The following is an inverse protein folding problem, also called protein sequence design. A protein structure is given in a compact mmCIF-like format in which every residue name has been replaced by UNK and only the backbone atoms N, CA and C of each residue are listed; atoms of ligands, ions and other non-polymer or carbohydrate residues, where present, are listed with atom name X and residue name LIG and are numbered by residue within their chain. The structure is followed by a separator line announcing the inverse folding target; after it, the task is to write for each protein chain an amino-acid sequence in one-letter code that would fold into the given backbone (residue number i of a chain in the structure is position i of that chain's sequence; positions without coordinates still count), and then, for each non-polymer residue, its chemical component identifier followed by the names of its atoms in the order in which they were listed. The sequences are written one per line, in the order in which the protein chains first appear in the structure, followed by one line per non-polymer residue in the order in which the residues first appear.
data_IF_974681199741
#
_entry.id   IF_974681199741
#
_cell.length_a   1.000
_cell.length_b   1.000
_cell.length_c   1.000
_cell.angle_alpha   90.00
_cell.angle_beta   90.00
_cell.angle_gamma   90.00
#
_symmetry.space_group_name_H-M   'P 1'
#
loop_
_entity.id
_entity.type
_entity.pdbx_description
1 polymer ?
#
# COMPACT_ATOMS: atom_id res chain seq x y z
N UNK A 1 14.34 -7.22 7.58
CA UNK A 1 13.47 -6.15 7.95
C UNK A 1 12.60 -6.27 7.39
N UNK A 2 11.37 -5.32 7.80
CA UNK A 2 9.98 -4.82 8.00
C UNK A 2 9.74 -3.55 7.34
N UNK A 3 9.09 -3.45 6.07
CA UNK A 3 7.78 -2.33 5.27
C UNK A 3 7.29 -1.74 6.69
N UNK A 4 7.37 -0.31 6.73
CA UNK A 4 6.38 0.03 7.64
C UNK A 4 5.24 1.29 6.57
N UNK A 5 4.09 1.35 6.86
CA UNK A 5 3.25 2.15 6.01
C UNK A 5 2.30 2.57 7.05
N UNK A 6 2.53 4.36 6.86
CA UNK A 6 1.36 4.52 7.67
C UNK A 6 -0.08 5.44 6.81
N UNK A 7 -1.07 4.23 7.39
CA UNK A 7 -2.58 5.51 7.25
C UNK A 7 -2.21 6.99 7.41
N UNK A 8 -2.40 7.61 8.23
CA UNK A 8 -2.67 8.79 8.18
C UNK A 8 -1.71 9.71 7.36
N UNK A 9 -0.44 9.58 7.80
CA UNK A 9 0.89 10.70 6.21
C UNK A 9 0.84 9.88 5.22
N UNK A 10 -0.11 8.49 4.94
CA UNK A 10 0.64 8.13 3.54
C UNK A 10 2.04 7.66 2.87
N UNK A 11 2.97 7.67 4.01
CA UNK A 11 3.92 7.63 4.22
C UNK A 11 4.74 5.92 4.09
N UNK A 12 5.65 5.12 3.64
CA UNK A 12 6.04 4.41 3.43
C UNK A 12 7.72 4.10 4.17
N UNK A 13 7.84 3.65 5.09
CA UNK A 13 9.20 3.86 5.62
C UNK A 13 10.02 2.19 5.81
N UNK A 14 11.60 1.94 5.32
CA UNK A 14 12.22 0.90 5.51
C UNK A 14 13.56 0.74 6.17
N UNK A 15 14.54 0.26 5.30
CA UNK A 15 15.55 -0.19 4.94
C UNK A 15 16.22 -0.91 3.78
N UNK A 16 17.03 0.16 2.92
CA UNK A 16 17.18 -0.26 1.38
C UNK A 16 18.98 0.13 1.39
N UNK A 17 19.64 -1.14 0.88
CA UNK A 17 20.94 -1.13 0.74
C UNK A 17 21.71 -0.73 2.47
N UNK A 18 21.10 -0.80 3.33
CA UNK A 18 21.48 -0.82 4.99
C UNK A 18 21.53 0.89 5.40
N UNK A 19 20.52 1.36 4.65
CA UNK A 19 20.17 3.19 4.17
C UNK A 19 18.80 2.68 4.74
N UNK A 20 18.08 3.93 6.13
CA UNK A 20 16.46 4.10 6.17
C UNK A 20 16.39 4.93 4.77
N UNK A 21 15.26 4.34 4.22
CA UNK A 21 14.22 4.51 2.76
C UNK A 21 13.13 4.90 2.63
N UNK A 22 12.50 6.24 2.46
CA UNK A 22 10.85 6.45 2.72
C UNK A 22 10.41 6.84 1.75
N UNK A 23 9.31 6.63 1.08
CA UNK A 23 8.45 7.14 0.10
C UNK A 23 7.40 7.83 0.59
N UNK A 24 6.92 8.63 -0.11
CA UNK A 24 5.28 9.56 -0.06
C UNK A 24 4.77 8.53 -1.05
N UNK A 25 3.55 8.13 -0.50
CA UNK A 25 2.27 7.50 -0.93
C UNK A 25 0.46 8.18 -0.38
N UNK A 26 -0.36 7.47 -1.01
CA UNK A 26 -1.52 6.94 -0.16
C UNK A 26 -2.73 6.10 -0.13
N UNK A 27 -3.64 6.04 0.03
CA UNK A 27 -4.48 5.14 0.44
C UNK A 27 -5.41 5.46 0.65
N UNK A 28 -7.00 4.93 -0.07
CA UNK A 28 -8.16 5.49 -0.12
C UNK A 28 -8.25 6.88 -0.71
N UNK A 29 -9.55 7.33 -1.26
CA UNK A 29 -9.76 8.14 -2.16
C UNK A 29 -10.91 9.27 -1.41
N UNK A 30 -11.24 10.81 -2.25
CA UNK A 30 -11.42 11.70 -1.67
C UNK A 30 -11.72 11.89 -0.25
N UNK A 31 -12.69 12.01 0.21
CA UNK A 31 -12.61 11.95 2.15
C UNK A 31 -12.37 11.79 2.99
N UNK A 32 -12.13 10.13 1.90
CA UNK A 32 -12.00 8.96 2.53
C UNK A 32 -10.08 8.71 3.22
N UNK A 33 -9.33 9.22 2.10
CA UNK A 33 -7.75 9.12 1.89
C UNK A 33 -7.04 9.34 3.33
N UNK A 34 -6.16 8.53 3.35
CA UNK A 34 -5.43 8.60 4.27
C UNK A 34 -6.02 8.90 5.24
N UNK A 35 -7.15 8.29 5.85
CA UNK A 35 -8.06 8.58 7.49
C UNK A 35 -8.08 7.43 7.90
N UNK A 36 -7.66 6.84 9.10
CA UNK A 36 -7.60 5.49 9.64
C UNK A 36 -8.56 5.19 10.25
N UNK A 37 -9.68 6.01 10.05
CA UNK A 37 -10.94 5.73 11.02
C UNK A 37 -11.79 4.98 9.96
N UNK A 38 -11.45 5.32 8.44
CA UNK A 38 -12.84 4.86 7.77
C UNK A 38 -11.75 3.18 6.94
N UNK A 39 -11.19 2.75 7.50
CA UNK A 39 -10.62 1.65 6.90
C UNK A 39 -11.41 0.17 6.62
N UNK A 40 -12.81 0.64 7.15
CA UNK A 40 -13.71 -0.21 6.67
C UNK A 40 -14.85 -0.35 5.89
N UNK A 41 -14.53 1.70 5.19
CA UNK A 41 -15.23 1.71 4.47
C UNK A 41 -14.95 1.08 3.35
N UNK A 42 -15.57 0.20 2.22
CA UNK A 42 -15.83 -1.16 0.98
C UNK A 42 -14.88 0.06 -0.08
N UNK A 43 -13.79 -0.17 -0.40
CA UNK A 43 -14.27 0.36 -1.76
C UNK A 43 -13.49 2.02 -1.68
N UNK A 44 -13.38 2.49 -0.48
CA UNK A 44 -13.17 4.02 -0.01
C UNK A 44 -12.13 4.28 0.61
N UNK A 45 -12.03 3.56 1.53
CA UNK A 45 -11.54 4.13 3.06
C UNK A 45 -9.79 3.13 2.55
N UNK A 46 -8.76 3.81 3.11
CA UNK A 46 -7.34 3.03 3.26
C UNK A 46 -7.84 1.74 3.71
N UNK A 47 -6.39 0.63 2.88
CA UNK A 47 -6.21 -0.39 3.38
C UNK A 47 -6.47 -0.36 4.96
N UNK A 48 -6.74 -1.59 5.38
CA UNK A 48 -7.07 -1.92 6.88
C UNK A 48 -5.71 -2.29 7.28
N UNK A 49 -5.33 -1.65 8.85
CA UNK A 49 -3.98 -2.00 10.14
C UNK A 49 -3.87 -3.37 9.98
N UNK A 50 -2.46 -3.77 9.67
CA UNK A 50 -1.80 -4.98 10.28
C UNK A 50 -0.81 -5.81 9.22
N UNK A 51 -1.01 -6.84 9.18
CA UNK A 51 0.51 -7.05 8.68
C UNK A 51 0.17 -7.70 7.23
N UNK A 52 1.03 -7.72 6.02
CA UNK A 52 1.24 -8.30 5.27
C UNK A 52 2.07 -8.42 4.08
N UNK A 53 2.10 -9.73 3.54
CA UNK A 53 2.93 -10.66 2.73
C UNK A 53 3.15 -9.65 1.53
N UNK A 54 4.25 -9.23 0.86
CA UNK A 54 4.32 -8.33 -0.24
C UNK A 54 4.48 -9.44 -1.13
N UNK A 55 3.46 -9.97 -2.40
CA UNK A 55 3.80 -10.67 -3.02
C UNK A 55 4.68 -9.88 -4.38
N UNK A 56 5.00 -11.05 -5.24
CA UNK A 56 6.10 -10.97 -6.99
C UNK A 56 5.12 -9.74 -7.81
N UNK A 57 6.27 -8.58 -8.38
CA UNK A 57 5.18 -7.36 -9.16
C UNK A 57 4.85 -8.25 -10.29
N UNK A 58 3.68 -7.75 -10.62
CA UNK A 58 3.28 -7.82 -12.17
C UNK A 58 2.83 -6.91 -12.66
N UNK A 59 2.43 -7.49 -14.13
CA UNK A 59 1.61 -6.49 -14.42
C UNK A 59 0.34 -6.71 -14.51
N UNK A 60 -1.01 -5.74 -14.26
CA UNK A 60 -2.20 -5.51 -13.98
C UNK A 60 -2.51 -4.78 -14.94
N UNK A 61 -3.77 -5.06 -15.77
CA UNK A 61 -4.52 -4.49 -16.77
C UNK A 61 -4.91 -3.40 -16.20
N UNK A 62 -5.35 -3.48 -15.10
CA UNK A 62 -5.86 -1.95 -14.40
C UNK A 62 -5.51 -1.41 -13.52
N UNK A 63 -4.28 -1.77 -12.91
CA UNK A 63 -3.20 -0.51 -12.18
C UNK A 63 -1.73 -0.96 -12.64
N UNK A 64 -1.56 -0.94 -13.91
CA UNK A 64 -0.58 -0.65 -14.89
C UNK A 64 0.68 -1.93 -14.16
N UNK A 65 2.05 -1.55 -14.55
CA UNK A 65 3.19 -2.63 -14.58
C UNK A 65 3.28 -2.70 -12.97
N UNK A 66 4.13 -2.69 -12.68
CA UNK A 66 4.57 -3.76 -11.11
C UNK A 66 4.11 -3.42 -10.15
N UNK A 67 3.09 -3.95 -9.76
CA UNK A 67 1.75 -4.23 -9.16
C UNK A 67 2.49 -5.47 -7.83
N UNK A 68 2.13 -5.22 -6.87
CA UNK A 68 2.30 -6.33 -5.81
C UNK A 68 1.25 -6.30 -5.17
N UNK A 69 0.63 -7.99 -5.39
CA UNK A 69 -0.26 -7.86 -4.27
C UNK A 69 -0.35 -7.89 -2.65
N UNK A 70 -1.01 -8.01 -1.69
CA UNK A 70 -1.18 -7.77 -0.52
C UNK A 70 -1.53 -9.09 0.21
N UNK A 71 -1.07 -10.24 0.93
CA UNK A 71 -1.78 -10.97 1.01
C UNK A 71 -1.44 -10.91 2.78
N UNK A 72 -2.86 -10.80 3.19
CA UNK A 72 -3.30 -10.14 5.10
C UNK A 72 -2.56 -11.32 5.55
N UNK A 73 -2.44 -10.96 6.82
CA UNK A 73 -2.17 -12.18 7.48
C UNK A 73 -3.66 -12.38 8.55
N UNK A 74 -3.74 -13.63 8.76
CA UNK A 74 -4.95 -13.79 9.06
C UNK A 74 -5.49 -13.65 10.44
N UNK A 75 -4.96 -12.87 10.68
CA UNK A 75 -5.68 -12.10 12.41
C UNK A 75 -5.62 -10.76 12.20
N UNK A 76 -5.30 -10.14 10.84
CA UNK A 76 -6.03 -9.05 10.59
C UNK A 76 -7.31 -8.62 10.48
N UNK A 77 -8.10 -7.55 10.72
CA UNK A 77 -9.55 -7.60 10.61
C UNK A 77 -9.59 -7.12 9.60
N UNK A 78 -9.80 -7.34 8.52
CA UNK A 78 -10.20 -7.31 7.05
C UNK A 78 -11.64 -6.58 6.97
N UNK A 79 -12.60 -6.20 7.37
CA UNK A 79 -13.94 -5.86 7.46
C UNK A 79 -14.77 -6.38 5.89
N UNK A 80 -14.73 -7.66 5.83
CA UNK A 80 -14.82 -7.83 4.43
C UNK A 80 -14.47 -8.00 3.42
N UNK A 81 -13.08 -6.88 3.23
CA UNK A 81 -12.31 -6.12 2.07
C UNK A 81 -10.93 -7.60 1.73
N UNK A 82 -11.11 -7.55 1.09
CA UNK A 82 -9.74 -8.01 -0.15
C UNK A 82 -8.90 -7.62 -1.20
N UNK A 83 -8.51 -7.95 -1.87
CA UNK A 83 -7.58 -7.62 -3.27
C UNK A 83 -6.65 -6.47 -2.84
N UNK A 84 -6.18 -6.30 -2.31
CA UNK A 84 -5.37 -4.79 -1.96
C UNK A 84 -4.24 -5.39 -2.45
N UNK A 85 -3.27 -3.89 -3.25
CA UNK A 85 -2.42 -3.87 -3.91
C UNK A 85 -1.18 -2.86 -3.24
N UNK A 86 0.07 -3.11 -3.81
CA UNK A 86 0.59 -1.72 -3.91
C UNK A 86 1.17 -1.68 -5.48
N UNK A 87 0.18 -0.41 -6.06
CA UNK A 87 0.42 -0.19 -7.26
C UNK A 87 0.78 1.39 -7.40
N UNK A 88 0.87 1.61 -9.04
CA UNK A 88 1.00 3.03 -9.69
C UNK A 88 -0.12 4.03 -8.98
N UNK A 89 -0.36 5.31 -9.51
CA UNK A 89 -1.50 6.16 -9.15
C UNK A 89 -1.69 6.09 -10.94
N UNK A 90 -2.92 6.86 -10.84
CA UNK A 90 -3.57 6.53 -12.29
C UNK A 90 -2.94 7.70 -13.33
N UNK A 91 -2.51 7.93 -14.52
CA UNK A 91 -2.00 9.17 -15.62
C UNK A 91 -3.15 9.86 -15.35
N UNK A 92 -4.56 9.44 -15.72
CA UNK A 92 -5.30 10.02 -16.23
C UNK A 92 -6.22 11.01 -15.04
N UNK A 93 -5.99 10.32 -14.11
CA UNK A 93 -7.02 10.55 -12.49
C UNK A 93 -5.93 10.59 -11.46
N UNK A 94 -4.76 11.66 -11.41
CA UNK A 94 -4.05 11.14 -10.39
C UNK A 94 -4.22 11.89 -9.36
N UNK A 95 -3.95 10.93 -8.29
CA UNK A 95 -4.69 10.90 -6.57
C UNK A 95 -6.11 10.34 -6.47
N UNK A 96 -6.14 9.53 -6.97
CA UNK A 96 -7.80 8.70 -6.90
C UNK A 96 -7.79 7.70 -7.50
N UNK A 97 -6.80 6.87 -7.26
CA UNK A 97 -6.88 5.56 -8.26
C UNK A 97 -6.91 4.64 -7.08
N UNK A 98 -6.75 4.86 -5.98
CA UNK A 98 -6.82 4.11 -4.43
C UNK A 98 -8.61 3.98 -4.48
N UNK A 99 -8.84 2.44 -4.33
CA UNK A 99 -10.13 1.68 -3.93
C UNK A 99 -9.75 1.00 -2.51
N UNK A 100 -8.55 1.66 -1.65
CA UNK A 100 -8.26 0.67 -0.44
C UNK A 100 -6.80 0.47 -0.58
N UNK A 101 -6.12 0.53 -2.00
CA UNK A 101 -4.62 -0.23 -2.26
C UNK A 101 -3.82 0.69 -2.03
N UNK A 102 -2.63 0.90 -1.54
CA UNK A 102 -1.23 1.60 -1.42
C UNK A 102 -0.73 2.12 -2.78
N UNK A 103 -0.85 3.54 -3.12
CA UNK A 103 -0.47 4.00 -4.01
C UNK A 103 1.02 4.66 -4.01
N UNK A 104 2.19 4.27 -4.50
CA UNK A 104 3.30 4.59 -4.42
C UNK A 104 4.07 4.57 -5.99
N UNK A 105 4.91 5.85 -5.67
CA UNK A 105 6.01 5.84 -6.96
C UNK A 105 6.36 4.54 -7.65
N UNK A 106 7.06 4.46 -9.05
CA UNK A 106 7.48 3.22 -9.32
C UNK A 106 8.35 2.94 -9.22
N UNK A 107 9.35 3.92 -8.50
CA UNK A 107 10.72 3.92 -8.48
C UNK A 107 10.86 3.21 -6.39
N UNK A 108 9.46 3.49 -5.91
CA UNK A 108 9.42 3.41 -4.29
C UNK A 108 9.04 1.27 -4.70
N UNK A 109 7.93 0.87 -5.48
CA UNK A 109 7.61 -0.33 -5.74
C UNK A 109 8.99 -1.07 -6.05
N UNK A 110 9.48 -0.88 -7.08
CA UNK A 110 10.72 -1.45 -7.12
C UNK A 110 11.95 -1.52 -5.74
N UNK A 111 12.09 -0.32 -5.23
CA UNK A 111 12.66 -0.44 -3.89
C UNK A 111 12.46 -1.37 -2.98
N UNK A 112 11.28 -1.25 -2.84
CA UNK A 112 10.54 -2.32 -1.78
C UNK A 112 10.68 -3.78 -2.79
N UNK A 113 10.37 -4.17 -3.29
CA UNK A 113 10.27 -5.65 -4.07
C UNK A 113 12.00 -6.02 -3.89
N UNK A 114 13.19 -5.36 -5.14
CA UNK A 114 14.11 -5.52 -4.86
C UNK A 114 14.85 -4.97 -3.44
N UNK A 115 14.63 -4.97 -2.47
CA UNK A 115 15.19 -4.56 -1.10
C UNK A 115 15.15 -6.57 -0.44
N UNK A 116 14.11 -7.63 -0.85
CA UNK A 116 14.23 -8.32 -0.78
C UNK A 116 13.06 -8.88 0.92
N UNK A 117 12.98 -7.67 1.48
CA UNK A 117 11.94 -7.57 2.72
C UNK A 117 10.18 -7.81 2.40
N UNK A 118 9.62 -8.69 2.44
CA UNK A 118 8.44 -9.00 1.90
C UNK A 118 7.49 -9.04 2.86
N UNK A 119 7.53 -8.00 3.98
CA UNK A 119 6.90 -8.32 5.13
C UNK A 119 6.30 -6.83 5.22
N UNK A 120 5.25 -5.98 5.21
CA UNK A 120 4.99 -4.97 5.15
C UNK A 120 3.98 -5.05 6.19
N UNK A 121 4.24 -3.84 7.93
CA UNK A 121 3.18 -3.82 8.66
C UNK A 121 2.65 -2.28 8.04
N UNK A 122 1.10 -2.43 8.31
CA UNK A 122 0.20 -1.24 8.42
C UNK A 122 -0.39 -0.61 9.66
N UNK A 123 -0.01 0.90 9.74
CA UNK A 123 -0.37 1.38 11.12
C UNK A 123 -0.80 2.54 11.31
N UNK A 124 -1.88 2.72 11.80
CA UNK A 124 -2.45 4.44 12.00
C UNK A 124 -1.26 5.17 11.83
N UNK A 125 -0.26 5.11 11.91
CA UNK A 125 0.71 6.75 12.18
C UNK A 125 0.11 7.72 12.44
#
# INVERSE_FOLDING_TARGET
MTWTYSQTTGRISGVFQGKPYTAQGYSGRGIYKNVPEYQYVKNQGPIPQGTYTIGKPHVSVKTGRYVMDLTPNPNNNMFGRSDFQIHGDSILDPGNASNGCIVLSHDARVTIYTSGDLILTVVKG
#
